data_IF_976486179708
#
_entry.id   IF_976486179708
#
_cell.length_a   1.000
_cell.length_b   1.000
_cell.length_c   1.000
_cell.angle_alpha   90.00
_cell.angle_beta   90.00
_cell.angle_gamma   90.00
#
_symmetry.space_group_name_H-M   'P 1'
#
loop_
_entity.id
_entity.type
_entity.pdbx_description
1 polymer ?
#
# COMPACT_ATOMS: atom_id res chain seq x y z
N UNK A 1 -32.83 -59.96 -40.66
CA UNK A 1 -33.47 -59.01 -39.43
C UNK A 1 -33.09 -57.85 -40.56
N UNK A 2 -34.27 -56.71 -40.87
CA UNK A 2 -34.18 -55.82 -41.56
C UNK A 2 -33.63 -54.80 -41.22
N UNK A 3 -32.63 -54.00 -41.98
CA UNK A 3 -31.81 -52.95 -41.16
C UNK A 3 -32.64 -51.80 -40.52
N UNK A 4 -33.84 -51.45 -40.96
CA UNK A 4 -34.48 -50.83 -40.07
C UNK A 4 -35.41 -51.23 -38.54
N UNK A 5 -35.30 -52.27 -38.48
CA UNK A 5 -35.50 -53.09 -37.10
C UNK A 5 -34.28 -52.39 -35.96
N UNK A 6 -33.30 -52.85 -36.87
CA UNK A 6 -32.12 -52.25 -35.72
C UNK A 6 -31.88 -51.08 -35.36
N UNK A 7 -31.89 -50.81 -36.42
CA UNK A 7 -31.79 -48.75 -36.29
C UNK A 7 -32.50 -48.24 -35.14
N UNK A 8 -34.27 -49.10 -35.09
CA UNK A 8 -35.15 -48.68 -34.38
C UNK A 8 -34.91 -49.37 -32.73
N UNK A 9 -34.13 -50.41 -32.60
CA UNK A 9 -33.93 -50.88 -31.42
C UNK A 9 -32.90 -49.86 -30.85
N UNK A 10 -32.12 -49.70 -32.07
CA UNK A 10 -30.61 -48.73 -31.31
C UNK A 10 -30.95 -47.04 -31.00
N UNK A 11 -31.76 -46.69 -31.24
CA UNK A 11 -32.87 -45.36 -31.17
C UNK A 11 -33.62 -45.66 -30.22
N UNK A 12 -34.21 -46.88 -30.03
CA UNK A 12 -34.89 -47.33 -28.55
C UNK A 12 -34.11 -47.17 -26.86
N UNK A 13 -32.83 -47.87 -27.54
CA UNK A 13 -31.59 -48.00 -26.71
C UNK A 13 -31.08 -47.19 -26.32
N UNK A 14 -30.74 -45.78 -26.85
CA UNK A 14 -30.29 -44.74 -26.72
C UNK A 14 -31.28 -43.82 -26.15
N UNK A 15 -32.59 -43.62 -27.01
CA UNK A 15 -33.39 -42.63 -25.92
C UNK A 15 -33.58 -43.05 -24.51
N UNK A 16 -33.77 -44.73 -24.53
CA UNK A 16 -34.03 -45.38 -22.57
C UNK A 16 -32.77 -44.80 -22.10
N UNK A 17 -31.36 -44.84 -22.65
CA UNK A 17 -30.32 -44.40 -21.71
C UNK A 17 -29.85 -42.74 -21.60
N UNK A 18 -30.59 -41.88 -22.74
CA UNK A 18 -30.56 -40.38 -22.37
C UNK A 18 -31.72 -40.35 -21.58
N UNK A 19 -32.96 -40.80 -21.17
CA UNK A 19 -33.66 -40.45 -20.22
C UNK A 19 -33.46 -41.33 -18.71
N UNK A 20 -32.41 -42.35 -18.33
CA UNK A 20 -32.09 -42.59 -17.23
C UNK A 20 -31.18 -41.73 -16.92
N UNK A 21 -30.11 -40.83 -17.50
CA UNK A 21 -29.25 -39.79 -17.22
C UNK A 21 -29.95 -38.54 -16.43
N UNK A 22 -31.13 -38.18 -17.27
CA UNK A 22 -32.34 -37.27 -16.78
C UNK A 22 -32.72 -37.15 -15.42
N UNK A 23 -32.57 -38.50 -15.11
CA UNK A 23 -33.06 -38.69 -13.64
C UNK A 23 -32.33 -38.98 -12.84
N UNK A 24 -31.28 -39.00 -12.83
CA UNK A 24 -30.10 -38.81 -12.07
C UNK A 24 -29.65 -36.98 -11.60
N UNK A 25 -29.98 -36.45 -12.69
CA UNK A 25 -29.77 -35.33 -12.55
C UNK A 25 -30.85 -33.79 -10.97
N UNK A 26 -31.96 -34.77 -10.92
CA UNK A 26 -32.73 -33.82 -9.70
C UNK A 26 -31.71 -33.96 -8.84
N UNK A 27 -31.29 -32.16 -8.43
CA UNK A 27 -31.20 -31.61 -7.22
C UNK A 27 -32.14 -32.44 -5.73
N UNK A 28 -32.12 -32.44 -4.31
CA UNK A 28 -32.89 -32.31 -3.83
C UNK A 28 -33.38 -31.41 -2.91
N UNK A 29 -34.64 -31.27 -2.21
CA UNK A 29 -34.39 -30.05 -1.53
C UNK A 29 -34.26 -30.38 -0.15
N UNK A 30 -33.88 -29.47 0.97
CA UNK A 30 -33.25 -29.61 1.86
C UNK A 30 -33.91 -28.43 2.74
N UNK A 31 -34.20 -28.34 4.01
CA UNK A 31 -34.76 -27.65 5.23
C UNK A 31 -34.14 -27.87 6.56
N UNK A 32 -33.79 -27.03 7.20
CA UNK A 32 -33.50 -27.22 8.59
C UNK A 32 -34.15 -25.94 9.37
N UNK A 33 -32.98 -26.49 10.52
CA UNK A 33 -33.46 -24.91 11.81
C UNK A 33 -32.09 -24.23 12.25
N UNK A 34 -32.04 -23.14 12.13
CA UNK A 34 -30.47 -23.35 12.87
C UNK A 34 -30.44 -21.97 14.01
N UNK A 35 -30.15 -22.41 15.07
CA UNK A 35 -30.57 -22.12 16.42
C UNK A 35 -28.83 -21.33 16.95
N UNK A 36 -29.17 -21.02 18.49
CA UNK A 36 -27.74 -20.00 18.80
C UNK A 36 -27.82 -21.32 20.18
N UNK A 37 -26.36 -20.98 21.22
CA UNK A 37 -26.02 -22.14 21.80
C UNK A 37 -27.12 -22.03 23.03
N UNK A 38 -28.33 -20.74 23.13
CA UNK A 38 -29.00 -21.19 24.27
C UNK A 38 -30.63 -21.78 23.75
N UNK A 39 -30.35 -22.18 22.26
CA UNK A 39 -31.54 -22.70 21.71
C UNK A 39 -32.49 -22.33 21.00
N UNK A 40 -32.66 -20.54 21.04
CA UNK A 40 -33.30 -19.41 20.52
C UNK A 40 -33.49 -19.83 18.96
N UNK A 41 -34.13 -19.18 18.32
CA UNK A 41 -34.23 -19.55 16.57
C UNK A 41 -33.33 -18.13 16.10
N UNK A 42 -32.00 -18.49 14.95
CA UNK A 42 -31.41 -17.21 14.70
C UNK A 42 -32.78 -16.71 13.32
N UNK A 43 -32.94 -15.48 13.20
CA UNK A 43 -33.09 -15.02 11.93
C UNK A 43 -31.93 -14.73 10.99
N UNK A 44 -31.94 -14.63 9.57
CA UNK A 44 -31.48 -14.05 8.71
C UNK A 44 -30.17 -14.42 8.68
N UNK A 45 -29.47 -15.70 8.87
CA UNK A 45 -28.24 -16.63 8.67
C UNK A 45 -28.21 -16.68 7.30
N UNK A 46 -26.96 -16.41 6.77
CA UNK A 46 -26.81 -16.98 5.38
C UNK A 46 -26.43 -18.28 5.37
N UNK A 47 -27.05 -19.32 4.63
CA UNK A 47 -27.08 -20.53 4.08
C UNK A 47 -26.32 -20.79 2.75
N UNK A 48 -25.37 -21.00 2.33
CA UNK A 48 -24.85 -21.39 1.34
C UNK A 48 -24.54 -22.57 0.95
N UNK A 49 -24.71 -22.96 -0.24
CA UNK A 49 -24.11 -24.01 -0.97
C UNK A 49 -22.75 -23.89 -1.31
N UNK A 50 -21.60 -24.38 -0.81
CA UNK A 50 -20.08 -24.31 -1.16
C UNK A 50 -19.11 -24.25 -2.48
N UNK A 51 -19.07 -23.42 -2.78
CA UNK A 51 -18.62 -23.03 -4.53
C UNK A 51 -19.89 -22.41 -5.57
N UNK A 52 -21.10 -22.39 -5.00
CA UNK A 52 -21.98 -21.91 -5.72
C UNK A 52 -22.65 -20.42 -5.54
N UNK A 53 -23.57 -19.88 -5.99
CA UNK A 53 -24.17 -19.51 -5.75
C UNK A 53 -25.91 -19.29 -5.30
N UNK A 54 -25.68 -20.47 -5.25
CA UNK A 54 -27.25 -21.44 -4.87
C UNK A 54 -27.24 -21.24 -2.94
N UNK A 55 -27.78 -20.33 -2.39
CA UNK A 55 -28.22 -20.16 -1.04
C UNK A 55 -29.17 -19.10 -0.75
N UNK A 56 -30.06 -19.30 0.89
CA UNK A 56 -30.40 -18.72 1.56
C UNK A 56 -30.57 -18.48 2.81
N UNK A 57 -31.20 -17.14 2.70
CA UNK A 57 -31.33 -16.72 4.17
C UNK A 57 -32.64 -17.49 5.19
N UNK A 58 -32.14 -17.32 6.77
CA UNK A 58 -32.92 -17.98 7.84
C UNK A 58 -34.47 -17.03 7.88
N UNK A 59 -35.59 -17.35 8.03
CA UNK A 59 -36.85 -16.49 8.45
C UNK A 59 -36.95 -16.38 10.10
N UNK A 60 -37.79 -15.93 10.63
CA UNK A 60 -37.88 -15.43 11.97
C UNK A 60 -38.71 -16.72 12.86
N UNK A 61 -38.59 -17.95 12.08
CA UNK A 61 -38.63 -18.96 13.48
C UNK A 61 -37.29 -20.07 12.74
N UNK A 62 -36.14 -19.55 12.50
CA UNK A 62 -34.76 -19.78 12.49
C UNK A 62 -34.98 -21.04 11.24
N UNK A 63 -35.71 -21.12 10.15
CA UNK A 63 -35.78 -22.19 9.26
C UNK A 63 -34.76 -21.41 7.87
N UNK A 64 -34.72 -22.80 7.39
CA UNK A 64 -34.68 -22.49 5.94
C UNK A 64 -34.46 -23.29 4.90
N UNK A 65 -34.79 -23.37 3.55
CA UNK A 65 -35.14 -24.43 2.47
C UNK A 65 -33.98 -23.95 1.29
N UNK A 66 -33.43 -25.13 0.78
CA UNK A 66 -32.57 -24.77 -0.42
C UNK A 66 -32.93 -26.08 -1.29
N UNK A 67 -33.02 -25.55 -2.44
CA UNK A 67 -33.35 -26.42 -4.03
C UNK A 67 -32.11 -27.09 -4.43
N UNK A 68 -32.51 -28.01 -4.95
CA UNK A 68 -31.06 -28.49 -6.18
C UNK A 68 -29.74 -28.31 -5.77
N UNK A 69 -30.20 -29.05 -4.45
CA UNK A 69 -28.64 -29.57 -3.36
C UNK A 69 -28.52 -31.29 -3.92
N UNK A 70 -27.44 -31.45 -4.20
CA UNK A 70 -26.44 -32.78 -4.63
C UNK A 70 -25.94 -33.60 -2.82
N UNK A 71 -26.13 -34.59 -3.04
CA UNK A 71 -25.46 -35.14 -1.94
C UNK A 71 -23.95 -34.84 -1.20
N UNK A 72 -23.31 -35.01 -2.39
CA UNK A 72 -22.13 -34.46 -2.65
C UNK A 72 -21.42 -33.02 -2.08
N UNK A 73 -22.44 -31.95 -1.74
CA UNK A 73 -22.42 -30.47 -1.76
C UNK A 73 -22.31 -30.49 -0.27
N UNK A 74 -21.41 -29.56 0.20
CA UNK A 74 -21.11 -28.93 1.62
C UNK A 74 -22.29 -26.86 2.05
N UNK A 75 -23.04 -27.55 2.70
CA UNK A 75 -23.99 -26.36 3.01
C UNK A 75 -22.31 -25.08 4.10
N UNK A 76 -22.26 -24.09 4.00
CA UNK A 76 -21.68 -23.00 4.37
C UNK A 76 -22.50 -21.87 5.15
N UNK A 77 -22.29 -22.25 6.38
CA UNK A 77 -23.62 -21.43 7.54
C UNK A 77 -22.48 -20.09 7.95
N UNK A 78 -23.03 -18.86 7.86
CA UNK A 78 -22.51 -17.49 8.16
C UNK A 78 -23.49 -16.86 8.88
N UNK A 79 -23.14 -15.74 9.95
CA UNK A 79 -23.62 -14.92 10.85
C UNK A 79 -22.65 -14.12 11.86
N UNK A 80 -22.61 -12.49 11.32
CA UNK A 80 -22.32 -12.30 11.88
C UNK A 80 -22.46 -12.37 13.42
N UNK A 81 -21.01 -12.49 14.11
CA UNK A 81 -20.79 -12.27 15.49
C UNK A 81 -20.97 -14.11 15.93
N UNK A 82 -20.93 -15.15 14.79
CA UNK A 82 -20.81 -16.35 14.97
C UNK A 82 -20.12 -17.39 14.15
N UNK A 83 -19.35 -18.55 14.73
CA UNK A 83 -18.40 -18.99 14.34
C UNK A 83 -18.79 -19.66 13.16
N UNK A 84 -18.54 -19.35 11.72
CA UNK A 84 -18.80 -20.13 10.00
C UNK A 84 -18.96 -22.40 10.05
N UNK A 85 -20.22 -22.46 10.22
CA UNK A 85 -19.69 -23.96 9.98
C UNK A 85 -20.15 -24.49 8.33
N UNK A 86 -19.07 -25.18 8.54
CA UNK A 86 -19.43 -25.97 7.07
C UNK A 86 -20.06 -27.56 7.10
N UNK A 87 -20.77 -28.05 6.84
CA UNK A 87 -21.51 -29.20 7.16
C UNK A 87 -22.17 -29.82 5.44
N UNK A 88 -21.57 -31.44 5.40
CA UNK A 88 -21.68 -31.85 4.22
C UNK A 88 -22.97 -32.57 4.32
N UNK A 89 -23.59 -32.26 3.32
CA UNK A 89 -25.11 -32.70 2.81
C UNK A 89 -25.44 -34.11 2.98
N UNK A 90 -24.77 -34.96 2.16
CA UNK A 90 -24.82 -36.66 2.26
C UNK A 90 -26.45 -36.98 2.18
N UNK A 91 -26.79 -38.29 2.75
CA UNK A 91 -28.41 -38.17 2.76
C UNK A 91 -29.47 -37.63 3.44
N UNK A 92 -28.68 -36.72 3.77
CA UNK A 92 -29.96 -36.42 5.34
C UNK A 92 -31.04 -35.14 4.47
N UNK A 93 -31.89 -34.43 4.37
CA UNK A 93 -32.90 -34.07 3.82
C UNK A 93 -33.15 -32.99 4.73
N UNK A 94 -33.09 -32.93 6.31
CA UNK A 94 -33.24 -31.93 7.18
C UNK A 94 -32.20 -32.11 8.44
N UNK A 95 -31.79 -30.56 8.63
CA UNK A 95 -30.85 -30.50 9.51
C UNK A 95 -31.31 -29.12 10.66
N UNK A 96 -30.46 -29.06 11.67
CA UNK A 96 -30.79 -28.87 12.94
C UNK A 96 -29.09 -28.40 13.07
N UNK A 97 -28.95 -27.51 13.03
CA UNK A 97 -27.56 -26.48 13.46
C UNK A 97 -27.68 -25.35 14.29
N UNK A 98 -26.73 -25.88 15.74
CA UNK A 98 -26.34 -24.95 16.24
C UNK A 98 -25.09 -24.02 16.23
N UNK A 99 -25.12 -22.74 16.15
CA UNK A 99 -23.89 -22.13 16.13
C UNK A 99 -23.59 -21.08 17.12
N UNK A 100 -22.08 -21.43 17.32
CA UNK A 100 -21.56 -20.82 18.59
C UNK A 100 -21.36 -19.67 18.22
N UNK A 101 -21.42 -18.59 19.35
CA UNK A 101 -21.07 -17.58 19.07
C UNK A 101 -19.64 -17.46 18.93
N UNK A 102 -18.77 -16.52 18.08
CA UNK A 102 -17.53 -16.12 17.95
C UNK A 102 -16.84 -15.41 18.92
N UNK A 103 -16.64 -15.72 20.05
CA UNK A 103 -15.91 -15.29 21.14
C UNK A 103 -15.02 -14.39 20.72
N UNK A 104 -13.84 -15.50 20.06
CA UNK A 104 -12.29 -14.96 19.52
C UNK A 104 -12.34 -13.65 18.98
N UNK A 105 -13.83 -13.55 18.22
CA UNK A 105 -14.06 -12.17 17.19
C UNK A 105 -13.95 -10.50 18.16
N UNK A 106 -14.71 -11.29 19.83
CA UNK A 106 -14.77 -9.80 21.02
C UNK A 106 -13.58 -9.77 21.67
N UNK A 107 -12.59 -10.22 21.86
CA UNK A 107 -11.29 -10.46 22.48
C UNK A 107 -10.44 -9.81 21.51
N UNK A 108 -10.81 -8.52 21.17
CA UNK A 108 -9.37 -8.04 20.77
C UNK A 108 -8.81 -7.67 22.26
N UNK A 109 -7.43 -8.01 22.24
CA UNK A 109 -6.32 -7.69 23.53
C UNK A 109 -5.60 -6.47 22.73
N UNK A 110 -5.44 -5.47 23.26
CA UNK A 110 -4.79 -4.80 23.13
C UNK A 110 -3.61 -4.65 24.43
N UNK A 111 -1.83 -4.81 23.50
CA UNK A 111 -0.88 -4.58 24.71
C UNK A 111 -1.00 -3.21 25.00
N UNK A 112 -1.24 -2.83 26.48
CA UNK A 112 -0.95 -1.06 26.58
C UNK A 112 -0.08 -1.40 27.84
N UNK A 113 0.90 -0.74 28.01
CA UNK A 113 2.11 -0.82 28.56
C UNK A 113 2.90 -1.72 28.87
N UNK A 114 2.09 -2.44 30.54
CA UNK A 114 3.15 -3.80 31.03
C UNK A 114 1.91 -4.84 31.02
N UNK A 115 0.75 -4.74 30.33
CA UNK A 115 0.21 -5.58 30.07
C UNK A 115 -0.90 -5.40 29.15
N UNK A 116 -2.07 -6.60 28.85
CA UNK A 116 -2.64 -6.93 28.03
C UNK A 116 -4.09 -6.37 29.16
N UNK A 117 -4.72 -5.34 27.93
CA UNK A 117 -5.54 -5.05 28.02
C UNK A 117 -7.25 -5.35 27.25
N UNK A 118 -8.45 -5.56 27.58
CA UNK A 118 -9.50 -6.24 26.16
C UNK A 118 -9.89 -4.68 26.04
N UNK A 119 -10.16 -4.30 24.48
CA UNK A 119 -9.99 -3.39 23.75
C UNK A 119 -11.35 -2.53 23.90
N UNK A 120 -12.65 -3.22 24.43
CA UNK A 120 -13.72 -2.87 25.10
C UNK A 120 -13.51 -2.10 26.51
N UNK A 121 -12.74 -2.48 26.89
CA UNK A 121 -11.98 -2.36 28.77
C UNK A 121 -11.84 -0.49 28.89
N UNK A 122 -11.08 -0.53 27.40
CA UNK A 122 -10.64 0.80 27.30
C UNK A 122 -11.69 1.97 27.25
N UNK A 123 -11.63 2.56 27.95
CA UNK A 123 -12.52 4.05 28.08
C UNK A 123 -12.10 4.87 27.38
N UNK A 124 -11.36 4.99 26.88
CA UNK A 124 -10.57 6.12 25.71
C UNK A 124 -11.08 6.08 24.48
N UNK A 125 -10.96 7.33 23.33
CA UNK A 125 -11.09 7.18 22.14
C UNK A 125 -10.11 6.52 21.66
N UNK A 126 -10.16 5.02 20.97
CA UNK A 126 -9.38 4.05 20.51
C UNK A 126 -9.67 4.40 18.92
N UNK A 127 -9.12 4.71 17.55
CA UNK A 127 -8.75 4.15 16.54
C UNK A 127 -8.06 2.92 16.23
N UNK A 128 -8.60 1.84 15.73
CA UNK A 128 -8.10 0.89 14.80
C UNK A 128 -7.91 0.24 13.65
N UNK A 129 -6.71 -0.25 13.05
CA UNK A 129 -6.82 -0.83 11.79
C UNK A 129 -6.23 -1.91 11.85
N UNK A 130 -7.15 -2.80 11.17
CA UNK A 130 -6.64 -4.45 11.16
C UNK A 130 -5.74 -4.78 10.09
N UNK A 131 -5.25 -5.64 10.14
CA UNK A 131 -4.18 -6.28 8.84
C UNK A 131 -4.74 -6.18 7.54
N UNK A 132 -6.10 -6.43 6.97
CA UNK A 132 -6.77 -6.65 5.79
C UNK A 132 -6.62 -5.43 5.37
N UNK A 133 -7.34 -3.99 6.52
CA UNK A 133 -6.84 -2.79 5.82
C UNK A 133 -5.96 -2.62 5.37
N UNK A 134 -4.46 -2.62 6.20
CA UNK A 134 -3.36 -2.39 5.82
C UNK A 134 -3.02 -3.00 4.39
N UNK A 135 -2.81 -3.90 4.45
CA UNK A 135 -2.78 -5.05 2.95
C UNK A 135 -3.21 -4.51 2.36
N UNK A 136 -4.75 -4.39 2.16
CA UNK A 136 -5.10 -3.43 1.06
C UNK A 136 -4.96 -3.14 0.05
N UNK A 137 -3.53 -1.99 -0.32
CA UNK A 137 -3.07 -1.44 -0.60
C UNK A 137 -1.22 -1.85 -0.57
N UNK A 138 -0.74 -2.36 -1.86
CA UNK A 138 0.81 -2.45 -1.49
C UNK A 138 1.45 -1.37 -0.95
N UNK A 139 2.01 -1.08 -0.32
CA UNK A 139 2.96 0.45 -0.29
C UNK A 139 3.84 -0.16 0.78
N UNK A 140 5.58 0.34 0.65
CA UNK A 140 6.64 0.35 0.78
C UNK A 140 6.66 0.69 2.24
N UNK A 141 5.89 1.84 3.04
CA UNK A 141 5.97 2.01 4.85
C UNK A 141 4.85 2.12 4.55
N UNK A 142 4.55 1.28 5.78
CA UNK A 142 2.80 0.93 6.51
C UNK A 142 2.74 2.49 7.09
N UNK A 143 3.32 3.32 7.77
CA UNK A 143 2.58 4.60 7.74
C UNK A 143 1.57 5.46 6.86
N UNK A 144 2.42 5.02 5.14
CA UNK A 144 1.52 5.37 3.99
C UNK A 144 0.24 4.42 4.00
N UNK A 145 0.29 3.46 4.60
CA UNK A 145 -0.76 2.35 4.69
C UNK A 145 -2.03 3.21 5.59
N UNK A 146 -1.56 3.95 6.59
CA UNK A 146 -2.61 4.31 7.80
C UNK A 146 -3.12 6.07 7.01
N UNK A 147 -2.85 6.40 5.84
CA UNK A 147 -3.46 7.53 5.48
C UNK A 147 -4.88 7.50 4.74
N UNK A 148 -5.42 8.06 5.63
CA UNK A 148 -7.64 8.31 5.71
C UNK A 148 -7.87 7.60 6.44
N UNK A 149 -6.97 6.43 6.97
CA UNK A 149 -7.65 5.21 7.40
C UNK A 149 -8.54 5.61 8.77
N UNK A 150 -7.68 6.47 9.69
CA UNK A 150 -8.03 6.94 11.30
C UNK A 150 -8.63 8.43 11.09
N UNK A 151 -9.70 8.46 12.10
CA UNK A 151 -9.96 9.92 12.11
C UNK A 151 -9.05 10.89 13.21
N UNK A 152 -8.73 11.45 12.51
CA UNK A 152 -7.98 12.38 13.84
C UNK A 152 -6.33 12.10 13.64
N UNK A 153 -6.01 11.28 12.80
CA UNK A 153 -4.71 11.13 12.74
C UNK A 153 -4.45 11.64 11.00
N UNK A 154 -3.21 12.83 11.34
CA UNK A 154 -2.80 13.23 9.51
C UNK A 154 -1.45 12.54 9.11
N UNK A 155 -1.42 12.01 8.15
CA UNK A 155 -0.31 11.13 7.46
C UNK A 155 -0.13 12.03 6.04
N UNK A 156 1.54 12.57 6.14
CA UNK A 156 1.66 13.30 5.13
C UNK A 156 3.27 12.47 4.78
N UNK A 157 3.30 12.09 3.56
CA UNK A 157 4.61 11.97 3.37
C UNK A 157 5.17 13.25 2.32
N UNK A 158 6.42 13.94 2.92
CA UNK A 158 7.28 14.78 2.64
C UNK A 158 7.48 14.63 1.33
N UNK A 159 7.84 13.82 0.49
CA UNK A 159 7.89 13.63 -1.23
C UNK A 159 7.73 12.27 -1.26
N UNK A 160 7.96 12.25 -2.84
CA UNK A 160 7.32 10.12 -3.34
C UNK A 160 8.61 9.81 -3.79
N UNK A 161 10.08 10.01 -2.71
CA UNK A 161 10.81 9.22 -3.09
C UNK A 161 10.47 8.12 -2.55
N UNK A 162 11.65 7.03 -3.05
CA UNK A 162 11.52 5.68 -2.28
C UNK A 162 12.35 6.02 -0.82
N UNK A 163 11.60 4.91 0.56
CA UNK A 163 12.01 5.51 1.57
C UNK A 163 12.19 7.03 2.04
N UNK A 164 11.46 7.89 1.60
CA UNK A 164 11.03 8.81 1.94
C UNK A 164 10.28 8.78 3.34
N UNK A 165 10.73 9.67 4.13
CA UNK A 165 10.11 10.00 5.42
C UNK A 165 8.50 10.37 5.95
N UNK A 166 7.51 9.40 6.14
CA UNK A 166 6.44 10.00 6.57
C UNK A 166 6.01 10.58 8.04
N UNK A 167 5.38 12.09 8.00
CA UNK A 167 5.28 12.33 9.18
C UNK A 167 3.79 12.08 9.57
N UNK A 168 3.63 11.73 10.66
CA UNK A 168 2.25 10.90 11.34
C UNK A 168 2.36 12.32 12.18
N UNK A 169 0.81 12.83 12.30
CA UNK A 169 0.31 13.52 13.77
C UNK A 169 -1.05 13.16 14.23
N UNK A 170 -1.33 13.37 15.42
CA UNK A 170 -2.68 12.44 16.25
C UNK A 170 -3.17 13.90 16.86
N UNK A 171 -4.39 14.06 16.02
CA UNK A 171 -5.26 15.48 16.75
C UNK A 171 -4.06 17.12 16.74
N UNK A 172 -3.12 16.84 15.61
CA UNK A 172 -2.69 17.95 15.49
C UNK A 172 -1.30 18.23 15.86
N UNK A 173 -0.26 19.55 15.91
CA UNK A 173 0.53 19.92 17.23
C UNK A 173 0.55 20.46 18.21
N UNK A 174 1.49 19.98 19.04
CA UNK A 174 0.86 20.74 20.39
C UNK A 174 2.35 21.13 20.72
N UNK A 175 3.52 21.36 19.88
CA UNK A 175 4.40 22.15 20.47
C UNK A 175 5.24 22.87 18.74
N UNK A 176 5.52 23.96 19.08
CA UNK A 176 6.39 24.92 17.71
C UNK A 176 7.83 24.82 18.26
N UNK A 177 8.50 23.87 18.44
CA UNK A 177 9.83 24.21 19.01
C UNK A 177 10.50 23.07 19.08
N UNK A 178 9.52 21.57 19.45
CA UNK A 178 9.65 20.05 19.85
C UNK A 178 9.01 19.51 18.57
N UNK A 179 9.37 17.93 18.05
CA UNK A 179 8.66 17.36 17.50
C UNK A 179 7.80 17.01 18.22
N UNK A 180 6.37 17.06 17.05
CA UNK A 180 4.78 16.40 16.84
C UNK A 180 4.91 15.18 16.92
N UNK A 181 5.79 13.83 16.99
CA UNK A 181 5.63 12.76 16.05
C UNK A 181 4.78 11.78 17.55
N UNK A 182 4.06 11.19 17.06
CA UNK A 182 3.31 10.32 18.63
C UNK A 182 4.28 9.32 18.78
N UNK A 183 4.25 9.00 20.11
CA UNK A 183 5.15 7.71 20.45
C UNK A 183 4.74 6.31 19.69
N UNK A 184 5.26 5.90 19.11
CA UNK A 184 5.45 4.07 18.48
C UNK A 184 5.60 3.67 19.56
N UNK A 185 5.05 2.76 19.47
CA UNK A 185 5.25 1.05 20.85
C UNK A 185 4.62 0.23 19.73
N UNK A 186 5.85 -1.06 19.31
CA UNK A 186 5.77 -2.27 18.62
C UNK A 186 5.83 -3.46 19.60
N UNK A 187 4.60 -4.01 20.10
CA UNK A 187 4.90 -5.42 21.04
C UNK A 187 5.00 -5.29 22.43
N UNK A 188 5.00 -3.52 22.93
CA UNK A 188 4.93 -3.07 23.86
C UNK A 188 6.49 -2.93 23.89
N UNK A 189 7.19 -2.32 22.96
CA UNK A 189 8.74 -1.33 23.11
C UNK A 189 8.38 -0.32 22.27
N UNK A 190 9.27 0.79 22.73
CA UNK A 190 9.01 1.89 22.49
C UNK A 190 9.89 1.80 20.97
N UNK A 191 9.93 2.64 19.82
CA UNK A 191 10.42 2.59 18.69
C UNK A 191 10.45 3.99 18.38
N UNK A 192 11.63 4.46 17.32
CA UNK A 192 11.67 5.71 17.06
C UNK A 192 10.67 5.85 15.36
N UNK A 193 10.34 4.76 15.06
CA UNK A 193 9.69 4.64 13.41
C UNK A 193 9.01 3.24 13.78
N UNK A 194 7.61 2.80 12.95
CA UNK A 194 7.46 2.06 12.34
C UNK A 194 7.52 1.73 11.49
N UNK A 195 8.60 2.79 9.91
CA UNK A 195 8.64 1.93 8.89
C UNK A 195 9.08 1.00 8.81
N UNK A 196 10.12 0.37 9.57
CA UNK A 196 10.70 -0.34 9.58
C UNK A 196 9.59 -2.32 9.46
N UNK A 197 8.64 -2.18 10.26
CA UNK A 197 7.86 -3.08 10.51
C UNK A 197 6.72 -3.59 9.29
N UNK A 198 7.30 -4.40 8.30
CA UNK A 198 6.15 -4.69 7.37
C UNK A 198 4.97 -5.07 7.03
N UNK A 199 3.93 -4.49 6.90
CA UNK A 199 2.63 -4.65 6.69
C UNK A 199 1.84 -5.96 7.03
N UNK A 200 2.13 -6.81 6.73
CA UNK A 200 2.02 -8.22 6.02
C UNK A 200 2.28 -8.45 7.98
N UNK A 201 3.47 -8.18 8.45
CA UNK A 201 3.65 -8.79 9.85
C UNK A 201 2.68 -8.19 10.98
N UNK A 202 2.23 -7.32 10.46
CA UNK A 202 1.58 -6.23 11.91
C UNK A 202 -0.02 -7.22 11.64
N UNK A 203 -0.56 -7.22 12.87
CA UNK A 203 -2.23 -8.05 12.88
C UNK A 203 -3.13 -6.32 13.07
N UNK A 204 -2.59 -5.40 14.43
CA UNK A 204 -3.44 -4.36 13.94
C UNK A 204 -2.37 -2.94 14.62
N UNK A 205 -2.85 -2.31 13.88
CA UNK A 205 -2.08 -0.37 14.93
C UNK A 205 -3.59 -0.25 15.32
N UNK A 206 -3.26 0.52 16.63
CA UNK A 206 -4.19 0.73 17.54
C UNK A 206 -3.85 2.41 17.82
N UNK A 207 -4.48 3.29 18.03
CA UNK A 207 -4.17 5.00 17.81
C UNK A 207 -4.58 5.61 19.08
N UNK A 208 -3.97 5.55 20.07
CA UNK A 208 -4.80 6.27 21.80
C UNK A 208 -4.28 8.13 21.45
N UNK A 209 -5.60 8.71 21.74
CA UNK A 209 -5.62 9.82 21.07
C UNK A 209 -5.79 10.55 22.18
N UNK A 210 -6.38 10.19 23.05
CA UNK A 210 -6.56 10.95 24.65
C UNK A 210 -6.09 10.82 25.87
N UNK A 211 -5.83 11.63 26.32
CA UNK A 211 -5.13 12.00 27.59
C UNK A 211 -5.40 11.16 28.66
N UNK A 212 -6.33 10.48 28.79
CA UNK A 212 -7.08 8.78 29.64
C UNK A 212 -6.29 7.51 28.68
N UNK A 213 -6.39 7.58 27.84
CA UNK A 213 -5.51 6.43 27.12
C UNK A 213 -4.13 6.20 27.03
N UNK A 214 -3.68 7.71 27.21
CA UNK A 214 -1.81 8.11 26.96
C UNK A 214 -1.16 8.18 28.41
N UNK A 215 -2.35 7.98 29.21
CA UNK A 215 -1.96 8.68 30.43
C UNK A 215 -0.44 7.62 31.20
N UNK A 216 -0.30 6.38 30.74
CA UNK A 216 0.48 5.26 31.17
C UNK A 216 2.01 5.34 30.77
N UNK A 217 1.94 6.20 29.23
CA UNK A 217 2.78 6.67 28.36
C UNK A 217 3.42 7.83 28.75
N UNK A 218 2.85 8.43 30.15
CA UNK A 218 3.48 10.15 30.66
C UNK A 218 3.27 11.09 30.11
N UNK A 219 4.58 11.62 29.75
CA UNK A 219 4.87 12.89 29.13
C UNK A 219 5.06 12.57 27.41
N UNK A 220 5.58 11.21 26.97
CA UNK A 220 6.25 10.91 25.83
C UNK A 220 4.94 10.58 25.43
N UNK A 221 3.57 10.00 25.70
CA UNK A 221 2.32 9.89 25.19
C UNK A 221 1.91 11.56 24.82
N UNK A 222 1.68 12.49 25.28
CA UNK A 222 1.40 13.67 24.50
C UNK A 222 0.99 14.35 23.60
N UNK A 223 1.65 13.94 22.43
CA UNK A 223 1.08 13.70 21.13
C UNK A 223 0.60 13.07 20.59
N UNK A 224 -0.08 11.81 21.24
CA UNK A 224 -0.39 10.97 21.17
C UNK A 224 0.14 9.08 21.33
N UNK A 225 -0.09 7.86 20.93
CA UNK A 225 0.62 6.47 21.31
C UNK A 225 -0.18 6.16 20.02
N UNK A 226 0.70 5.58 18.74
CA UNK A 226 0.50 4.47 17.85
C UNK A 226 0.80 3.15 18.43
N UNK A 227 0.10 2.33 18.58
CA UNK A 227 0.49 0.56 19.22
C UNK A 227 0.31 -0.03 18.34
N UNK A 228 1.60 -0.72 18.01
CA UNK A 228 1.50 -1.78 16.37
C UNK A 228 1.38 -2.98 17.56
N UNK A 229 0.71 -3.74 17.16
CA UNK A 229 0.60 -5.22 17.37
C UNK A 229 1.15 -6.00 16.08
N UNK A 230 2.38 -6.70 16.56
CA UNK A 230 2.64 -7.85 15.21
C UNK A 230 2.08 -9.39 15.44
N UNK A 231 1.83 -9.99 14.15
CA UNK A 231 1.39 -11.67 14.26
C UNK A 231 2.06 -12.19 15.12
N UNK A 232 1.47 -12.95 16.11
CA UNK A 232 1.57 -14.24 16.86
C UNK A 232 1.19 -15.61 16.26
N UNK A 233 2.28 -16.42 16.54
CA UNK A 233 1.71 -18.02 16.58
C UNK A 233 0.37 -18.36 16.70
N UNK A 234 -0.87 -18.46 15.93
CA UNK A 234 -1.55 -18.87 16.68
C UNK A 234 -2.52 -20.61 16.33
N UNK A 235 -1.59 -21.09 15.79
CA UNK A 235 -1.87 -22.58 15.65
C UNK A 235 -1.03 -23.52 16.28
N UNK A 236 -1.16 -24.64 17.14
CA UNK A 236 -0.29 -25.81 17.16
C UNK A 236 0.79 -26.00 15.66
N UNK A 237 0.30 -25.85 14.64
CA UNK A 237 1.08 -26.68 13.38
C UNK A 237 1.99 -25.46 12.33
N UNK A 238 2.89 -26.04 12.30
CA UNK A 238 3.94 -25.29 11.58
C UNK A 238 3.08 -24.85 10.07
N UNK A 239 3.27 -23.76 9.81
CA UNK A 239 2.61 -22.78 8.92
C UNK A 239 3.78 -21.80 8.06
N UNK A 240 3.70 -22.32 6.41
CA UNK A 240 4.59 -21.36 6.19
C UNK A 240 3.77 -20.89 5.04
N UNK A 241 4.06 -19.21 4.89
CA UNK A 241 2.98 -18.14 4.20
C UNK A 241 4.30 -17.52 3.53
N UNK A 242 3.79 -17.38 2.23
CA UNK A 242 4.87 -16.46 1.44
C UNK A 242 3.97 -15.29 0.78
N UNK A 243 4.05 -14.17 0.80
CA UNK A 243 3.59 -12.94 0.09
C UNK A 243 4.93 -12.16 -0.70
N UNK A 244 4.71 -12.06 -2.18
CA UNK A 244 5.78 -11.64 -3.03
C UNK A 244 4.64 -10.63 -3.84
N UNK A 245 4.76 -9.44 -4.16
CA UNK A 245 4.23 -8.24 -5.22
C UNK A 245 5.50 -7.67 -5.50
N UNK A 246 4.87 -7.47 -7.09
CA UNK A 246 5.82 -6.70 -8.25
C UNK A 246 5.03 -5.16 -8.37
N UNK A 247 5.38 -4.45 -8.38
CA UNK A 247 4.87 -2.88 -8.60
C UNK A 247 5.62 -2.18 -9.63
N UNK A 248 5.17 -1.25 -10.55
CA UNK A 248 5.75 -0.61 -11.85
C UNK A 248 5.43 0.57 -11.28
N UNK A 249 5.98 1.36 -11.40
CA UNK A 249 5.98 3.13 -11.04
C UNK A 249 6.68 3.90 -12.21
N UNK A 250 5.85 4.72 -13.20
CA UNK A 250 5.90 5.66 -13.92
C UNK A 250 5.53 7.31 -13.64
N UNK A 251 6.17 8.10 -14.51
CA UNK A 251 5.36 9.89 -13.75
C UNK A 251 4.44 9.59 -14.69
N UNK A 252 3.07 10.43 -13.35
CA UNK A 252 1.83 10.42 -13.84
C UNK A 252 1.67 11.54 -15.13
N UNK A 253 2.34 12.74 -14.92
CA UNK A 253 2.56 13.94 -15.84
C UNK A 253 3.67 14.62 -15.45
N UNK A 254 4.26 15.41 -16.29
CA UNK A 254 5.75 15.66 -16.66
C UNK A 254 5.27 17.45 -17.47
N UNK A 255 5.53 18.10 -16.95
CA UNK A 255 5.61 19.75 -17.66
C UNK A 255 6.20 19.68 -19.28
N UNK A 256 5.76 19.79 -19.43
CA UNK A 256 5.96 20.15 -21.19
C UNK A 256 6.92 21.42 -21.58
N UNK A 257 8.16 21.15 -22.17
CA UNK A 257 9.00 22.20 -22.43
C UNK A 257 8.46 23.24 -23.13
N UNK A 258 8.46 24.62 -22.89
CA UNK A 258 8.75 25.45 -24.23
C UNK A 258 8.83 24.88 -25.65
N UNK A 259 8.45 25.29 -26.72
CA UNK A 259 8.48 24.97 -27.96
C UNK A 259 9.88 26.23 -28.29
N UNK A 260 10.79 25.65 -29.37
CA UNK A 260 11.61 26.83 -29.47
C UNK A 260 11.56 28.59 -29.75
N UNK A 261 10.76 28.76 -30.39
CA UNK A 261 10.28 29.90 -30.55
C UNK A 261 9.83 30.58 -29.32
N UNK A 262 8.97 30.00 -28.78
CA UNK A 262 7.78 30.39 -27.55
C UNK A 262 9.35 30.40 -25.98
N UNK A 263 9.85 29.51 -26.49
CA UNK A 263 11.20 29.86 -25.28
C UNK A 263 11.76 30.87 -25.41
N UNK A 264 12.58 31.36 -26.61
CA UNK A 264 13.38 32.08 -27.16
C UNK A 264 12.38 33.83 -27.01
N UNK A 265 11.15 34.08 -27.17
CA UNK A 265 10.22 34.58 -26.86
C UNK A 265 10.53 35.14 -25.46
N UNK A 266 9.96 33.86 -24.96
CA UNK A 266 9.90 33.94 -23.56
C UNK A 266 11.54 34.44 -22.40
N UNK A 267 12.38 34.31 -23.07
CA UNK A 267 13.82 34.44 -22.61
C UNK A 267 13.89 36.37 -22.99
N UNK A 268 13.35 36.58 -23.70
CA UNK A 268 13.57 37.96 -24.14
C UNK A 268 12.52 38.71 -23.82
N UNK A 269 11.36 38.72 -23.61
CA UNK A 269 10.39 39.40 -22.56
C UNK A 269 10.84 39.67 -21.27
N UNK A 270 11.07 38.35 -20.87
CA UNK A 270 11.97 37.95 -19.15
C UNK A 270 12.86 38.67 -19.39
N UNK A 271 13.50 39.29 -19.72
CA UNK A 271 15.02 39.98 -19.82
C UNK A 271 14.44 41.24 -19.58
N UNK A 272 13.56 41.64 -20.82
CA UNK A 272 12.90 43.01 -20.96
C UNK A 272 11.93 43.51 -19.87
N UNK A 273 11.28 42.82 -18.82
CA UNK A 273 11.00 42.81 -17.79
C UNK A 273 11.74 43.17 -16.67
N UNK A 274 12.66 42.27 -16.27
CA UNK A 274 13.70 42.55 -15.51
C UNK A 274 14.66 43.36 -15.66
N UNK A 275 15.06 44.15 -17.05
CA UNK A 275 15.53 45.67 -17.12
C UNK A 275 15.21 46.49 -16.85
N UNK A 276 13.35 46.54 -17.03
CA UNK A 276 12.91 48.03 -16.49
C UNK A 276 12.45 48.19 -15.20
N UNK A 277 12.57 46.49 -14.80
CA UNK A 277 12.53 46.69 -12.55
C UNK A 277 13.95 46.71 -12.26
N UNK A 278 14.88 47.28 -12.65
CA UNK A 278 16.47 48.07 -12.58
C UNK A 278 17.31 46.55 -12.57
N UNK A 279 17.02 45.46 -13.18
CA UNK A 279 17.98 44.29 -12.98
C UNK A 279 19.60 43.90 -13.67
N UNK A 280 19.63 43.65 -13.46
CA UNK A 280 21.36 43.51 -14.36
C UNK A 280 21.34 42.85 -15.63
N UNK A 281 19.72 42.07 -15.86
CA UNK A 281 19.89 41.71 -17.65
C UNK A 281 19.04 42.36 -18.17
N UNK A 282 19.96 42.74 -19.69
CA UNK A 282 19.70 43.32 -20.66
C UNK A 282 19.03 42.38 -21.80
N UNK A 283 17.62 43.06 -21.96
CA UNK A 283 17.32 42.45 -23.35
C UNK A 283 17.67 42.66 -24.56
N UNK A 284 18.56 43.85 -24.63
CA UNK A 284 19.16 43.91 -25.91
C UNK A 284 20.27 42.35 -26.20
N UNK A 285 20.75 42.14 -24.99
CA UNK A 285 21.49 41.47 -25.10
C UNK A 285 20.98 39.74 -25.30
N UNK A 286 19.89 39.77 -24.63
CA UNK A 286 19.23 38.19 -25.08
C UNK A 286 19.07 38.06 -26.81
N UNK A 287 18.51 39.58 -26.67
CA UNK A 287 17.99 39.95 -28.58
C UNK A 287 19.34 39.64 -29.51
N UNK A 288 20.36 40.04 -29.04
CA UNK A 288 21.63 39.74 -29.81
C UNK A 288 22.11 38.26 -29.51
N UNK A 289 21.64 37.63 -28.41
CA UNK A 289 22.18 35.98 -28.41
C UNK A 289 21.56 35.46 -29.04
N UNK A 290 19.83 35.62 -29.69
CA UNK A 290 19.18 34.80 -30.16
C UNK A 290 19.33 35.24 -31.79
N UNK A 291 19.52 36.29 -32.28
CA UNK A 291 19.80 36.60 -33.48
C UNK A 291 18.31 37.83 -33.30
N UNK A 292 17.11 38.10 -32.49
CA UNK A 292 15.90 38.80 -32.89
C UNK A 292 16.28 40.29 -33.32
N UNK A 293 15.21 40.49 -33.86
CA UNK A 293 15.35 41.77 -34.25
C UNK A 293 16.01 42.07 -35.87
N UNK A 294 15.94 43.21 -36.29
CA UNK A 294 16.62 43.37 -37.79
C UNK A 294 17.88 43.52 -37.90
N UNK A 295 18.53 44.10 -35.99
CA UNK A 295 19.87 44.58 -35.68
C UNK A 295 20.57 43.60 -35.79
N UNK A 296 20.47 42.16 -35.44
CA UNK A 296 20.98 40.95 -35.18
C UNK A 296 20.23 39.83 -36.19
N UNK A 297 19.68 40.08 -37.28
CA UNK A 297 19.51 39.09 -38.49
C UNK A 297 18.64 38.29 -38.23
N UNK A 298 17.56 39.18 -37.65
CA UNK A 298 16.21 38.65 -37.33
C UNK A 298 15.69 36.93 -37.65
N UNK A 299 16.39 36.23 -36.38
CA UNK A 299 16.40 34.73 -36.95
C UNK A 299 15.07 34.02 -35.88
N UNK A 300 14.63 34.81 -35.54
CA UNK A 300 13.02 33.68 -34.85
C UNK A 300 12.37 33.41 -35.86
N UNK A 301 12.25 33.24 -37.00
CA UNK A 301 11.45 32.32 -37.64
C UNK A 301 12.13 31.26 -38.16
N UNK A 302 13.55 31.13 -37.77
CA UNK A 302 14.34 29.66 -37.74
C UNK A 302 14.12 28.79 -36.85
N UNK A 303 14.06 29.43 -35.46
CA UNK A 303 13.49 28.59 -34.39
C UNK A 303 12.16 27.76 -34.56
N UNK A 304 11.17 27.80 -35.47
CA UNK A 304 10.51 26.79 -35.75
C UNK A 304 10.86 25.61 -36.42
N UNK A 305 12.30 25.39 -36.46
CA UNK A 305 12.83 24.14 -37.60
C UNK A 305 13.72 23.93 -35.99
N UNK A 306 14.24 24.22 -34.97
CA UNK A 306 14.77 24.21 -34.17
C UNK A 306 14.32 22.68 -33.35
N UNK A 307 14.95 21.57 -32.88
CA UNK A 307 14.22 20.39 -31.86
C UNK A 307 14.32 20.96 -30.53
N UNK A 308 13.33 20.56 -29.69
CA UNK A 308 13.19 20.78 -27.81
C UNK A 308 13.66 19.57 -27.74
N UNK A 309 14.74 19.40 -27.09
CA UNK A 309 15.19 18.29 -25.67
C UNK A 309 14.41 18.91 -24.52
N UNK A 310 13.76 17.72 -24.27
CA UNK A 310 13.26 17.33 -23.02
C UNK A 310 14.08 16.27 -22.01
N UNK A 311 14.84 17.18 -21.02
CA UNK A 311 15.72 16.64 -19.81
C UNK A 311 14.82 16.17 -18.65
N UNK A 312 13.63 16.37 -18.85
CA UNK A 312 12.87 15.39 -17.62
C UNK A 312 12.54 13.88 -18.38
N UNK A 313 12.83 13.91 -19.62
CA UNK A 313 12.54 12.29 -19.99
C UNK A 313 14.19 11.40 -19.79
N UNK A 314 15.17 12.26 -20.08
CA UNK A 314 16.58 11.86 -19.67
C UNK A 314 16.75 11.27 -18.03
N UNK A 315 16.19 11.83 -17.43
CA UNK A 315 16.03 11.96 -15.75
C UNK A 315 14.78 11.05 -14.83
N UNK A 316 13.66 10.72 -15.83
CA UNK A 316 12.85 10.12 -15.38
C UNK A 316 12.72 8.68 -16.11
N UNK A 317 12.22 7.69 -15.49
CA UNK A 317 12.14 6.23 -15.94
C UNK A 317 10.92 5.77 -15.45
N UNK A 318 10.70 4.61 -15.81
CA UNK A 318 9.97 3.32 -15.32
C UNK A 318 10.68 2.67 -13.92
N UNK A 319 10.16 2.81 -12.83
CA UNK A 319 10.71 1.79 -11.90
C UNK A 319 9.82 0.55 -11.39
N UNK A 320 10.72 -0.28 -10.99
CA UNK A 320 10.06 -1.55 -10.81
C UNK A 320 10.52 -1.39 -9.53
N UNK A 321 9.22 -1.90 -8.67
CA UNK A 321 9.49 -2.66 -7.08
C UNK A 321 9.24 -3.86 -6.66
N UNK A 322 9.90 -4.48 -5.96
CA UNK A 322 9.42 -5.82 -5.59
C UNK A 322 9.25 -6.34 -3.96
N UNK A 323 8.49 -7.31 -3.86
CA UNK A 323 8.74 -6.85 -1.91
C UNK A 323 7.87 -9.00 -1.97
N UNK A 324 9.38 -8.97 -0.82
CA UNK A 324 9.02 -10.77 -0.55
C UNK A 324 8.71 -10.83 0.92
N UNK A 325 8.10 -11.33 0.91
CA UNK A 325 7.44 -11.78 2.69
C UNK A 325 7.57 -13.67 2.98
N UNK A 326 8.37 -13.97 3.41
CA UNK A 326 8.42 -15.00 4.46
C UNK A 326 7.96 -15.04 5.73
N UNK A 327 7.25 -15.66 6.05
CA UNK A 327 6.19 -16.04 7.36
C UNK A 327 6.74 -17.68 7.90
N UNK A 328 6.75 -17.64 9.17
CA UNK A 328 7.43 -19.47 9.15
C UNK A 328 6.69 -19.13 10.76
N UNK A 329 5.34 -19.58 11.06
CA UNK A 329 4.92 -20.00 12.43
C UNK A 329 4.37 -21.22 12.71
N UNK A 330 4.90 -21.84 13.96
CA UNK A 330 4.20 -23.40 14.54
C UNK A 330 4.66 -22.94 16.20
N UNK A 331 4.13 -24.18 16.50
CA UNK A 331 4.69 -24.24 17.75
C UNK A 331 3.51 -25.78 18.30
N UNK A 332 3.95 -25.43 19.80
CA UNK A 332 3.29 -26.48 20.63
C UNK A 332 2.32 -25.21 21.42
N UNK A 333 1.13 -26.27 22.93
CA UNK A 333 0.88 -25.33 23.38
C UNK A 333 1.46 -24.76 24.75
N UNK A 334 3.16 -25.11 24.64
CA UNK A 334 3.89 -24.41 25.82
C UNK A 334 4.84 -23.56 24.75
N UNK A 335 4.92 -23.79 23.58
CA UNK A 335 6.16 -23.15 22.63
C UNK A 335 5.43 -22.34 21.49
N UNK A 336 5.37 -20.90 21.34
CA UNK A 336 5.06 -20.45 20.04
C UNK A 336 5.98 -20.14 19.61
N UNK A 337 6.62 -20.06 18.20
CA UNK A 337 7.21 -18.71 17.53
C UNK A 337 6.60 -18.60 16.16
N UNK A 338 6.92 -17.30 15.92
CA UNK A 338 6.94 -16.83 14.49
C UNK A 338 8.39 -16.24 14.12
N UNK A 339 8.79 -16.63 12.91
CA UNK A 339 9.95 -16.47 12.58
C UNK A 339 9.75 -15.45 11.21
N UNK A 340 10.09 -14.35 10.97
CA UNK A 340 9.25 -13.38 9.22
C UNK A 340 11.11 -12.82 8.94
N UNK A 341 11.06 -12.90 7.70
CA UNK A 341 12.07 -12.59 6.63
C UNK A 341 11.47 -11.68 5.67
N UNK A 342 11.35 -10.12 5.26
CA UNK A 342 11.24 -9.63 4.97
C UNK A 342 12.63 -8.50 3.91
N UNK A 343 12.37 -8.43 2.28
CA UNK A 343 12.89 -7.86 1.44
C UNK A 343 12.07 -7.22 0.72
N UNK A 344 12.43 -5.86 0.70
CA UNK A 344 11.88 -4.56 0.04
C UNK A 344 13.21 -4.41 -1.03
N UNK A 345 12.66 -4.22 -2.49
CA UNK A 345 13.73 -3.48 -2.98
C UNK A 345 12.56 -2.70 -3.74
N UNK A 346 12.90 -1.63 -4.06
CA UNK A 346 11.76 -0.23 -4.41
C UNK A 346 13.15 0.98 -5.19
N UNK A 347 12.75 1.08 -6.50
CA UNK A 347 13.38 1.90 -7.32
C UNK A 347 12.26 2.59 -7.38
N UNK A 348 13.49 4.24 -7.59
CA UNK A 348 12.84 5.54 -7.88
C UNK A 348 12.69 5.53 -9.34
N UNK A 349 11.65 6.44 -9.72
CA UNK A 349 11.29 6.60 -11.07
C UNK A 349 12.43 7.58 -11.54
N UNK A 350 13.37 8.88 -10.19
CA UNK A 350 14.16 9.26 -10.72
C UNK A 350 15.74 8.56 -10.85
N UNK A 351 16.33 8.22 -12.22
CA UNK A 351 17.31 7.69 -12.16
C UNK A 351 18.01 8.25 -11.23
N UNK A 352 19.03 6.50 -10.55
CA UNK A 352 19.68 6.72 -9.79
C UNK A 352 18.99 6.78 -8.29
N UNK A 353 18.08 6.55 -8.08
CA UNK A 353 17.28 6.87 -7.19
C UNK A 353 16.70 5.05 -6.63
N UNK A 354 16.54 5.07 -5.21
CA UNK A 354 15.84 3.75 -4.91
C UNK A 354 16.32 3.26 -3.20
N UNK A 355 15.79 2.41 -2.53
CA UNK A 355 15.17 1.92 -1.02
C UNK A 355 15.27 0.51 -1.19
N UNK A 356 16.61 0.19 -0.33
CA UNK A 356 16.39 -1.47 -0.04
C UNK A 356 16.65 -1.75 1.18
N UNK A 357 15.31 -2.53 1.52
CA UNK A 357 14.85 -3.07 2.93
C UNK A 357 15.30 -4.49 2.94
N UNK A 358 15.85 -4.43 4.55
CA UNK A 358 15.77 -6.41 4.84
C UNK A 358 15.66 -6.17 5.82
N UNK A 359 14.74 -7.16 6.56
CA UNK A 359 13.82 -7.25 7.96
C UNK A 359 14.14 -8.76 8.20
N UNK A 360 14.21 -9.04 9.32
CA UNK A 360 13.99 -10.70 10.06
C UNK A 360 13.67 -9.85 11.53
N UNK A 361 12.29 -10.95 11.28
CA UNK A 361 12.12 -10.91 13.59
C UNK A 361 12.09 -12.18 13.55
N UNK A 362 12.25 -12.31 14.79
CA UNK A 362 11.53 -13.74 15.81
C UNK A 362 11.35 -13.49 16.73
N UNK A 363 9.91 -13.88 17.10
CA UNK A 363 9.30 -13.91 18.17
C UNK A 363 9.27 -15.17 18.70
N UNK A 364 9.07 -15.48 20.10
CA UNK A 364 9.24 -16.65 20.69
C UNK A 364 8.52 -16.74 22.40
N UNK A 365 7.31 -17.76 22.22
CA UNK A 365 6.47 -17.56 23.50
C UNK A 365 6.68 -18.86 23.85
N UNK A 366 7.43 -18.83 25.29
CA UNK A 366 7.78 -20.14 25.96
C UNK A 366 7.25 -20.54 27.14
N UNK A 367 6.08 -21.08 27.84
CA UNK A 367 6.26 -21.99 28.85
C UNK A 367 7.13 -22.02 29.63
N UNK A 368 7.49 -21.99 30.62
CA UNK A 368 8.87 -22.88 31.03
C UNK A 368 7.80 -23.82 32.62
N UNK A 369 7.14 -22.82 33.18
CA UNK A 369 6.41 -23.16 34.42
C UNK A 369 5.20 -22.73 34.00
N UNK A 370 4.36 -23.70 34.47
CA UNK A 370 2.40 -22.87 34.88
C UNK A 370 2.39 -21.64 35.21
N UNK A 371 3.64 -21.02 35.56
CA UNK A 371 3.10 -19.37 36.28
C UNK A 371 4.65 -18.75 36.26
N UNK A 372 5.36 -19.15 35.33
CA UNK A 372 6.78 -18.71 34.21
C UNK A 372 6.99 -18.74 32.98
N UNK A 373 6.43 -17.51 32.25
CA UNK A 373 6.57 -17.34 30.84
C UNK A 373 7.94 -16.66 30.03
N UNK A 374 8.76 -17.27 29.21
CA UNK A 374 9.23 -16.28 28.46
C UNK A 374 8.93 -15.77 27.13
N UNK A 375 8.87 -14.47 27.31
CA UNK A 375 8.30 -14.02 25.69
C UNK A 375 9.95 -13.22 25.18
N UNK A 376 10.43 -13.70 23.87
CA UNK A 376 11.41 -13.05 23.45
C UNK A 376 11.22 -12.43 21.89
N UNK A 377 11.17 -11.22 22.06
CA UNK A 377 11.39 -10.63 20.63
C UNK A 377 12.49 -9.92 20.14
N UNK A 378 13.46 -10.59 18.79
CA UNK A 378 13.82 -10.23 18.53
C UNK A 378 13.83 -9.60 17.17
N UNK A 379 14.45 -8.53 16.48
CA UNK A 379 14.31 -7.69 15.50
C UNK A 379 15.27 -7.18 14.96
N UNK A 380 15.37 -7.10 13.38
CA UNK A 380 16.82 -6.77 12.96
C UNK A 380 16.18 -6.18 11.79
N UNK A 381 16.66 -4.77 11.24
CA UNK A 381 16.69 -4.13 10.27
C UNK A 381 17.51 -3.07 9.26
N UNK A 382 17.34 -3.35 8.11
CA UNK A 382 18.97 -2.34 7.29
C UNK A 382 18.33 -2.08 6.34
N UNK A 383 18.90 -0.92 6.54
CA UNK A 383 18.00 -0.23 4.91
C UNK A 383 18.58 0.77 4.44
N UNK A 384 19.05 0.59 2.91
CA UNK A 384 19.64 1.81 2.41
C UNK A 384 19.01 2.61 1.31
N UNK A 385 19.19 4.03 1.27
CA UNK A 385 18.29 4.97 0.52
C UNK A 385 19.81 5.23 -0.48
N UNK A 386 19.27 4.87 -1.78
CA UNK A 386 20.61 5.52 -2.78
C UNK A 386 19.34 7.16 -3.39
N UNK A 387 20.75 7.88 -3.62
CA UNK A 387 19.80 9.44 -4.99
C UNK A 387 19.36 10.29 -3.32
N UNK A 388 19.66 10.44 -2.82
CA UNK A 388 19.18 11.32 -1.45
C UNK A 388 20.03 12.34 -2.08
N UNK A 389 19.43 13.59 -2.19
CA UNK A 389 19.82 14.94 -2.83
C UNK A 389 19.74 15.55 -1.41
N UNK A 390 20.93 16.23 -1.57
CA UNK A 390 21.84 17.01 -0.64
C UNK A 390 21.07 18.52 -1.39
N UNK A 391 20.25 18.77 -0.17
CA UNK A 391 19.57 20.41 -0.32
C UNK A 391 20.75 21.38 0.40
N UNK A 392 21.70 21.16 0.38
CA UNK A 392 23.08 21.91 1.28
C UNK A 392 23.39 23.07 0.43
N UNK A 393 23.55 23.07 -0.98
CA UNK A 393 24.52 23.56 -1.76
C UNK A 393 23.42 24.46 -2.81
N UNK A 394 22.21 24.91 -2.17
CA UNK A 394 21.50 25.74 -3.14
C UNK A 394 20.61 25.46 -4.23
N UNK A 395 21.62 24.65 -5.01
CA UNK A 395 20.94 24.73 -6.13
C UNK A 395 19.99 24.17 -7.19
N UNK A 396 19.03 23.58 -6.04
CA UNK A 396 17.49 23.15 -6.11
C UNK A 396 17.68 21.33 -6.53
N UNK A 397 16.44 20.66 -6.82
CA UNK A 397 16.31 19.52 -7.00
C UNK A 397 16.94 19.39 -8.49
N UNK A 398 18.15 17.94 -9.28
CA UNK A 398 18.19 17.42 -10.24
C UNK A 398 17.05 17.72 -11.24
N UNK A 399 15.74 17.80 -10.80
CA UNK A 399 14.46 17.61 -11.36
C UNK A 399 13.96 19.26 -11.62
N UNK A 400 13.96 20.23 -10.64
CA UNK A 400 14.08 21.73 -10.84
C UNK A 400 15.47 22.39 -11.99
N UNK A 401 17.02 21.44 -11.99
CA UNK A 401 17.45 21.92 -12.61
C UNK A 401 17.01 21.30 -14.15
N UNK A 402 16.63 20.14 -14.44
CA UNK A 402 16.20 19.94 -16.09
C UNK A 402 15.02 20.64 -16.70
N UNK A 403 14.09 21.13 -15.46
CA UNK A 403 12.91 22.14 -16.01
C UNK A 403 13.79 23.33 -16.26
N UNK A 404 14.53 24.17 -15.81
CA UNK A 404 15.28 25.09 -16.02
C UNK A 404 16.53 25.35 -17.21
N UNK A 405 16.74 24.04 -17.40
CA UNK A 405 17.69 24.28 -18.71
C UNK A 405 16.83 24.25 -19.83
N UNK A 406 18.14 24.89 -20.32
CA UNK A 406 17.46 25.44 -21.75
C UNK A 406 17.26 24.24 -22.73
N UNK A 407 15.90 24.51 -22.69
CA UNK A 407 15.35 23.33 -24.16
C UNK A 407 15.42 23.23 -25.65
N UNK A 408 16.19 24.09 -25.75
CA UNK A 408 16.86 23.86 -27.10
C UNK A 408 18.59 24.59 -27.46
N UNK A 409 18.90 24.21 -28.58
CA UNK A 409 20.22 24.64 -29.07
C UNK A 409 19.95 25.88 -29.67
N UNK A 410 21.26 26.58 -29.47
CA UNK A 410 21.34 27.62 -30.53
C UNK A 410 22.04 27.98 -31.91
N UNK A 411 20.72 27.78 -32.75
CA UNK A 411 20.79 27.34 -34.17
C UNK A 411 21.92 28.45 -34.68
N UNK A 412 22.45 29.63 -34.13
CA UNK A 412 23.64 30.85 -34.25
C UNK A 412 25.01 30.18 -34.35
N UNK A 413 25.13 29.10 -33.82
CA UNK A 413 26.63 28.34 -33.35
C UNK A 413 26.95 28.43 -32.19
N UNK A 414 28.12 28.48 -31.84
CA UNK A 414 28.65 28.29 -30.81
C UNK A 414 28.17 29.62 -29.48
N UNK A 415 28.16 29.34 -28.65
CA UNK A 415 27.02 30.16 -27.62
C UNK A 415 28.36 31.01 -26.95
N UNK A 416 29.62 30.34 -27.16
CA UNK A 416 30.86 31.30 -26.73
C UNK A 416 31.38 32.74 -27.40
N UNK A 417 30.56 32.79 -28.82
CA UNK A 417 30.92 33.82 -29.92
C UNK A 417 30.10 34.91 -28.49
N UNK A 418 29.31 35.00 -27.88
CA UNK A 418 28.72 36.06 -27.25
C UNK A 418 29.05 36.45 -25.42
N UNK A 419 29.98 35.88 -25.25
CA UNK A 419 30.68 36.22 -24.16
C UNK A 419 29.41 36.42 -22.77
N UNK A 420 28.84 35.27 -22.20
CA UNK A 420 28.13 35.46 -21.09
C UNK A 420 27.60 36.54 -20.76
N UNK A 421 26.61 36.35 -21.37
CA UNK A 421 25.06 37.73 -21.24
C UNK A 421 24.94 36.78 -19.52
N UNK A 422 24.82 37.74 -18.46
CA UNK A 422 24.44 36.91 -17.28
C UNK A 422 22.73 37.09 -17.22
N UNK A 423 21.91 36.53 -17.77
CA UNK A 423 21.00 35.72 -17.88
C UNK A 423 20.77 34.76 -16.79
N UNK A 424 20.23 35.66 -15.46
CA UNK A 424 20.71 35.06 -14.47
C UNK A 424 21.38 33.80 -13.86
N UNK A 425 22.51 33.15 -13.34
CA UNK A 425 23.34 32.12 -12.78
C UNK A 425 22.36 30.91 -13.19
N UNK A 426 21.14 30.98 -13.42
CA UNK A 426 19.71 30.10 -12.92
C UNK A 426 19.78 29.04 -14.45
N UNK A 427 20.06 29.75 -15.80
CA UNK A 427 19.45 29.53 -17.10
C UNK A 427 20.34 29.54 -18.06
N UNK A 428 21.96 29.98 -17.98
CA UNK A 428 23.11 29.88 -18.95
C UNK A 428 23.54 28.21 -18.70
N UNK A 429 24.14 27.58 -19.39
CA UNK A 429 25.35 26.71 -19.46
C UNK A 429 26.44 27.71 -19.19
N UNK A 430 26.42 27.19 -17.74
CA UNK A 430 27.96 27.76 -17.02
C UNK A 430 29.19 27.18 -17.14
N UNK A 431 28.74 26.21 -18.22
CA UNK A 431 29.95 24.82 -18.15
C UNK A 431 30.37 23.72 -17.51
N UNK A 432 28.77 23.80 -16.47
CA UNK A 432 29.01 22.22 -15.56
C UNK A 432 28.15 21.29 -16.27
N UNK A 433 27.77 20.82 -17.69
CA UNK A 433 27.46 20.45 -17.97
C UNK A 433 26.21 20.35 -18.04
N UNK A 434 25.11 19.12 -18.56
CA UNK A 434 23.95 18.62 -18.82
C UNK A 434 23.67 18.13 -17.36
N UNK A 435 22.26 18.32 -17.43
CA UNK A 435 21.22 17.43 -15.97
C UNK A 435 21.84 16.49 -15.89
N UNK A 436 22.09 15.35 -16.83
CA UNK A 436 22.11 14.20 -17.05
C UNK A 436 23.83 13.70 -16.59
N UNK A 437 24.43 14.98 -16.98
CA UNK A 437 26.13 14.61 -16.44
C UNK A 437 26.13 14.50 -14.81
N UNK A 438 25.06 15.42 -14.53
CA UNK A 438 25.31 15.86 -13.00
C UNK A 438 24.52 14.23 -12.39
N UNK A 439 24.15 13.50 -12.82
CA UNK A 439 23.52 12.11 -12.28
C UNK A 439 24.80 11.35 -11.91
N UNK A 440 25.97 11.33 -13.23
CA UNK A 440 27.16 10.52 -13.33
C UNK A 440 28.32 10.85 -11.96
N UNK A 441 28.11 12.27 -11.51
CA UNK A 441 28.93 12.68 -10.33
C UNK A 441 28.54 11.93 -9.05
N UNK A 442 27.27 11.30 -8.31
CA UNK A 442 26.59 11.08 -7.73
C UNK A 442 26.56 9.35 -7.60
#
# INVERSE_FOLDING_TARGET
MNRLQLLKRVYSTFLLSMLCVLAFAQGKQITGIIKDSAGEPMIGVNVLVKGTTNGTITDFDGKFVIQDVKDSDVLTVTYVGYVSQSIAVGNKSSFNIILKEDTEALDEVVVIGYGTVKKRDLTGSVSSVNNETLTANPVSDVSQALQGKLAGVSVVSQDGRPGAEVSIRVRGGGSITQSNDPLFIVDGFPVSSISDVPADQIESIDVLKDASSTAIYGARGANGVILVTTKGAKTDKLSVTYNGYIQTKSAAKTLEPLGAQDYVKYQWAYADALERTGGAVSADGVAQYFGLGSAYGNHYADYANVGVHDWTDDLLRNAIAHTHNLSISGGSEKTKFVLNVNYLNDEGIKINSGYNRFNTSLKLNQELLKNLKLDVDIRYSEDQTTGKESSTNGKGSLLSGAYRWRPIDNPLGDANAFGGFGLGADNIDMGYGTPVDWTNDM
#
